data_IF_522321945915
#
_entry.id   IF_522321945915
#
_cell.length_a   1.000
_cell.length_b   1.000
_cell.length_c   1.000
_cell.angle_alpha   90.00
_cell.angle_beta   90.00
_cell.angle_gamma   90.00
#
_symmetry.space_group_name_H-M   'P 1'
#
loop_
_entity.id
_entity.type
_entity.pdbx_description
1 polymer ?
#
# COMPACT_ATOMS: atom_id res chain seq x y z
N UNK A 1 26.32 4.67 21.43
CA UNK A 1 27.03 4.80 20.13
C UNK A 1 26.14 5.27 19.05
N UNK A 2 26.15 6.22 18.51
CA UNK A 2 25.30 7.13 17.72
C UNK A 2 24.50 6.33 16.66
N UNK A 3 23.33 5.98 16.51
CA UNK A 3 22.76 5.56 15.06
C UNK A 3 22.73 6.12 14.34
N UNK A 4 23.35 6.08 12.75
CA UNK A 4 23.42 6.91 11.84
C UNK A 4 22.25 7.43 11.36
N UNK A 5 21.57 8.27 11.55
CA UNK A 5 20.21 9.39 10.96
C UNK A 5 20.46 9.32 9.52
N UNK A 6 19.99 8.32 8.58
CA UNK A 6 20.02 7.92 7.29
C UNK A 6 19.39 9.37 6.66
N UNK A 7 19.86 10.16 5.66
CA UNK A 7 19.61 11.21 5.11
C UNK A 7 18.49 10.73 4.38
N UNK A 8 17.09 11.74 3.92
CA UNK A 8 15.93 11.22 3.47
C UNK A 8 16.03 11.30 1.81
N UNK A 9 17.25 11.69 1.51
CA UNK A 9 17.76 11.49 -0.20
C UNK A 9 18.20 9.80 -0.21
N UNK A 10 19.30 9.55 0.97
CA UNK A 10 19.82 8.52 0.73
C UNK A 10 19.03 6.98 0.79
N UNK A 11 17.65 7.26 1.24
CA UNK A 11 16.73 6.31 1.21
C UNK A 11 15.82 6.31 -0.14
N UNK A 12 16.15 6.86 -0.61
CA UNK A 12 15.11 7.24 -1.74
C UNK A 12 15.26 5.96 -2.51
N UNK A 13 16.49 5.92 -3.00
CA UNK A 13 16.52 4.23 -4.01
C UNK A 13 16.41 3.04 -3.62
N UNK A 14 16.19 2.79 -2.23
CA UNK A 14 15.73 1.84 -1.48
C UNK A 14 14.28 1.40 -1.20
N UNK A 15 13.56 2.86 -1.49
CA UNK A 15 12.15 3.64 -1.16
C UNK A 15 11.78 2.42 -2.81
N UNK A 16 12.08 2.80 -4.13
CA UNK A 16 11.84 2.51 -5.11
C UNK A 16 12.16 1.30 -5.46
N UNK A 17 13.35 0.94 -5.09
CA UNK A 17 12.98 -1.24 -4.74
C UNK A 17 11.95 -1.20 -3.83
N UNK A 18 11.88 -1.10 -3.07
CA UNK A 18 10.41 -2.05 -2.12
C UNK A 18 9.39 -1.75 -3.61
N UNK A 19 9.28 -0.94 -3.88
CA UNK A 19 7.77 -0.58 -4.87
C UNK A 19 7.96 -0.92 -6.08
N UNK A 20 9.16 -0.99 -6.72
CA UNK A 20 9.85 -2.61 -7.98
C UNK A 20 9.44 -3.74 -7.32
N UNK A 21 9.82 -4.18 -6.23
CA UNK A 21 9.35 -5.18 -5.75
C UNK A 21 8.49 -6.08 -5.88
N UNK A 22 7.35 -4.81 -5.28
CA UNK A 22 5.79 -5.05 -4.83
C UNK A 22 5.46 -5.45 -6.48
N UNK A 23 5.24 -4.75 -6.90
CA UNK A 23 4.72 -4.03 -8.69
C UNK A 23 5.12 -5.84 -9.20
N UNK A 24 6.49 -5.79 -8.97
CA UNK A 24 6.79 -6.96 -9.57
C UNK A 24 6.24 -8.45 -9.64
N UNK A 25 6.06 -8.85 -8.21
CA UNK A 25 5.03 -9.76 -7.92
C UNK A 25 4.11 -9.90 -8.60
N UNK A 26 3.06 -8.77 -9.05
CA UNK A 26 1.86 -9.04 -9.74
C UNK A 26 2.20 -9.77 -11.07
N UNK A 27 3.31 -9.54 -11.37
CA UNK A 27 3.55 -10.23 -13.19
C UNK A 27 4.17 -11.55 -12.93
N UNK A 28 4.15 -12.30 -11.71
CA UNK A 28 4.39 -13.56 -11.53
C UNK A 28 3.08 -14.37 -10.85
N UNK A 29 1.85 -13.46 -10.93
CA UNK A 29 0.28 -13.83 -10.09
C UNK A 29 0.34 -12.91 -9.18
N UNK A 30 -0.91 -13.73 -8.00
CA UNK A 30 -1.21 -12.55 -7.50
C UNK A 30 -0.51 -13.00 -5.92
N UNK A 31 0.16 -11.21 -5.18
CA UNK A 31 0.89 -11.30 -3.93
C UNK A 31 -0.24 -11.51 -2.76
N UNK A 32 0.05 -12.36 -1.65
CA UNK A 32 -0.52 -12.62 -0.77
C UNK A 32 -0.23 -11.18 0.44
N UNK A 33 -0.55 -10.18 -0.11
CA UNK A 33 -0.08 -9.05 0.65
C UNK A 33 -1.54 -8.04 1.53
N UNK A 34 -2.20 -8.76 1.43
CA UNK A 34 -3.49 -9.08 2.73
C UNK A 34 -3.07 -9.85 3.87
N UNK A 35 -2.65 -10.89 3.58
CA UNK A 35 -2.20 -11.50 4.96
C UNK A 35 -1.04 -12.02 4.98
N UNK A 36 -0.13 -13.38 4.92
CA UNK A 36 1.48 -13.93 5.35
C UNK A 36 2.11 -13.00 4.75
N UNK A 37 1.81 -11.50 3.81
CA UNK A 37 2.49 -10.65 3.46
C UNK A 37 2.90 -8.84 4.43
N UNK A 38 1.70 -9.24 4.71
CA UNK A 38 1.16 -7.77 5.36
C UNK A 38 1.62 -7.11 6.11
N UNK A 39 2.62 -7.78 7.16
CA UNK A 39 3.44 -7.19 8.22
C UNK A 39 4.70 -6.74 7.61
N UNK A 40 4.88 -7.50 5.91
CA UNK A 40 5.83 -6.74 5.52
C UNK A 40 5.96 -5.76 3.96
N UNK A 41 4.31 -5.04 3.78
CA UNK A 41 4.06 -4.46 3.10
C UNK A 41 3.41 -3.12 3.74
N UNK A 42 2.46 -3.39 5.11
CA UNK A 42 1.83 -2.43 5.51
C UNK A 42 2.65 -1.52 6.67
N UNK A 43 2.71 -0.27 6.92
CA UNK A 43 2.87 0.24 7.93
C UNK A 43 2.55 -0.68 9.88
N UNK A 44 2.95 -0.28 10.63
CA UNK A 44 2.13 -0.95 11.43
C UNK A 44 0.25 0.15 11.68
N UNK A 45 0.07 1.29 11.27
CA UNK A 45 -0.94 1.98 11.54
C UNK A 45 -2.10 1.19 10.60
N UNK A 46 -1.37 1.43 9.25
CA UNK A 46 -2.65 0.42 8.05
C UNK A 46 -2.65 -0.90 8.36
N UNK A 47 -1.81 -1.54 8.81
CA UNK A 47 -1.70 -3.13 9.01
C UNK A 47 -2.73 -3.22 9.98
N UNK A 48 -2.80 -2.53 11.28
CA UNK A 48 -3.94 -3.05 12.12
C UNK A 48 -5.47 -2.16 11.81
N UNK A 49 -5.47 -1.32 10.69
CA UNK A 49 -6.81 -1.07 10.68
C UNK A 49 -7.43 -1.93 9.56
N UNK A 50 -6.26 -2.80 8.27
CA UNK A 50 -6.95 -3.51 7.09
C UNK A 50 -7.16 -5.16 8.13
N UNK A 51 -6.63 -5.37 9.33
CA UNK A 51 -6.76 -6.60 10.57
C UNK A 51 -7.75 -6.15 11.45
N UNK A 52 -8.24 -5.11 11.50
CA UNK A 52 -9.62 -4.85 11.91
C UNK A 52 -10.68 -4.95 11.28
N UNK A 53 -10.52 -4.57 9.81
CA UNK A 53 -11.91 -4.38 9.10
C UNK A 53 -12.27 -5.78 8.76
N UNK A 54 -10.73 -6.51 8.76
CA UNK A 54 -11.49 -8.41 8.40
C UNK A 54 -11.73 -9.01 9.50
N UNK A 55 -11.63 -8.45 10.81
CA UNK A 55 -11.89 -9.18 12.04
C UNK A 55 -12.86 -8.43 12.43
N UNK A 56 -13.75 -7.44 12.31
CA UNK A 56 -15.23 -6.98 12.46
C UNK A 56 -16.62 -7.47 11.44
N UNK A 57 -15.80 -7.73 10.00
CA UNK A 57 -16.57 -8.75 9.05
C UNK A 57 -17.14 -9.66 8.84
N UNK A 58 -18.68 -10.07 8.93
CA UNK A 58 -18.89 -11.01 9.39
C UNK A 58 -18.84 -11.96 8.51
N UNK A 59 -19.02 -13.26 8.74
CA UNK A 59 -18.67 -14.59 8.01
C UNK A 59 -19.58 -14.16 6.63
N UNK A 60 -18.99 -14.19 5.11
CA UNK A 60 -19.84 -14.40 4.53
C UNK A 60 -19.88 -12.99 3.47
N UNK A 61 -19.60 -11.94 4.26
CA UNK A 61 -19.58 -10.62 3.60
C UNK A 61 -18.59 -10.11 3.54
N UNK A 62 -18.37 -9.34 2.98
CA UNK A 62 -17.61 -8.28 2.26
C UNK A 62 -17.31 -7.09 3.15
N UNK A 63 -15.73 -6.57 3.40
CA UNK A 63 -15.73 -5.79 4.52
C UNK A 63 -14.97 -4.54 3.89
N UNK A 64 -14.58 -3.39 4.38
CA UNK A 64 -14.47 -2.30 3.19
C UNK A 64 -13.48 -2.09 2.45
N UNK A 65 -12.63 -3.28 3.10
CA UNK A 65 -11.79 -3.93 1.62
C UNK A 65 -12.38 -5.13 0.88
N UNK A 66 -12.77 -4.55 -0.10
CA UNK A 66 -13.72 -5.71 -1.24
C UNK A 66 -12.09 -5.76 -2.07
N UNK A 67 -11.50 -5.49 -2.19
CA UNK A 67 -10.25 -5.53 -2.88
C UNK A 67 -8.62 -5.86 -2.71
N UNK A 68 -7.49 -5.97 -3.41
CA UNK A 68 -6.35 -5.40 -3.02
C UNK A 68 -6.53 -4.09 -3.37
N UNK A 69 -6.18 -3.26 -2.58
CA UNK A 69 -6.11 -2.20 -2.54
C UNK A 69 -4.70 -1.59 -2.97
N UNK A 70 -3.37 -2.22 -3.27
CA UNK A 70 -2.22 -1.99 -3.70
C UNK A 70 -2.01 -1.58 -5.15
N UNK A 71 -3.34 -2.69 -6.13
CA UNK A 71 -3.30 -2.68 -7.32
C UNK A 71 -4.66 -1.98 -7.82
N UNK A 72 -5.54 -1.74 -6.89
CA UNK A 72 -6.80 -0.65 -6.89
C UNK A 72 -7.57 -1.82 -7.85
N UNK A 73 -7.69 -3.08 -7.41
CA UNK A 73 -7.77 -4.00 -8.28
C UNK A 73 -8.77 -5.43 -7.55
N UNK A 74 -10.14 -6.30 -8.32
CA UNK A 74 -9.99 -7.19 -7.61
C UNK A 74 -9.54 -8.71 -8.19
N UNK A 75 -8.51 -8.17 -9.02
CA UNK A 75 -8.36 -9.71 -9.95
C UNK A 75 -7.13 -8.97 -10.62
N UNK A 76 -5.77 -9.26 -10.36
CA UNK A 76 -4.33 -8.63 -11.08
C UNK A 76 -4.45 -8.75 -12.41
N UNK A 77 -5.27 -10.31 -13.17
CA UNK A 77 -5.10 -10.98 -14.10
C UNK A 77 -4.75 -9.19 -15.71
N UNK A 78 -4.13 -9.19 -16.52
CA UNK A 78 -3.83 -8.73 -17.17
C UNK A 78 -2.91 -7.28 -16.64
N UNK A 79 -2.78 -7.20 -15.35
CA UNK A 79 -2.34 -5.87 -14.88
C UNK A 79 -0.39 -6.02 -15.63
N UNK A 80 -0.50 -4.86 -15.85
CA UNK A 80 0.65 -4.24 -16.46
C UNK A 80 1.71 -2.96 -15.79
N UNK A 81 2.77 -2.93 -15.35
CA UNK A 81 3.15 -1.51 -14.53
C UNK A 81 3.62 -0.78 -15.72
N UNK A 82 3.09 0.48 -15.52
CA UNK A 82 3.43 1.24 -16.31
C UNK A 82 4.50 2.23 -15.96
N UNK A 83 4.18 3.57 -15.55
CA UNK A 83 5.02 4.63 -14.73
C UNK A 83 5.44 4.39 -13.48
N UNK A 84 6.64 4.60 -12.88
CA UNK A 84 6.86 4.37 -11.59
C UNK A 84 7.79 5.83 -10.81
N UNK A 85 7.25 6.47 -10.45
CA UNK A 85 7.94 8.09 -10.10
C UNK A 85 7.82 7.49 -8.34
N UNK A 86 8.68 7.90 -7.95
CA UNK A 86 9.44 7.71 -6.27
C UNK A 86 10.30 9.57 -5.76
N UNK A 87 9.19 9.94 -5.17
CA UNK A 87 9.74 11.78 -4.73
C UNK A 87 9.55 11.56 -3.36
N UNK A 88 10.84 11.84 -2.42
CA UNK A 88 10.56 11.92 -0.99
C UNK A 88 10.02 12.93 -0.51
N UNK A 89 9.26 12.57 0.81
CA UNK A 89 8.77 13.97 1.48
C UNK A 89 9.77 14.69 3.11
N UNK A 90 10.52 13.63 3.18
CA UNK A 90 11.57 14.21 4.45
C UNK A 90 12.20 13.02 4.95
N UNK A 91 12.72 13.12 6.05
CA UNK A 91 13.83 11.76 6.62
C UNK A 91 12.72 10.47 6.87
N UNK A 92 13.01 9.26 6.06
CA UNK A 92 12.23 7.97 6.22
C UNK A 92 11.00 8.09 5.69
N UNK A 93 10.28 9.02 4.94
CA UNK A 93 9.24 9.44 4.11
C UNK A 93 9.23 9.74 2.66
N UNK A 94 8.22 9.01 1.81
CA UNK A 94 8.63 8.73 0.53
C UNK A 94 6.99 9.04 -0.04
N UNK A 95 6.88 9.40 -1.10
CA UNK A 95 5.69 9.41 -2.26
C UNK A 95 6.33 8.42 -3.35
N UNK A 96 5.21 7.35 -3.89
CA UNK A 96 5.51 6.52 -4.88
C UNK A 96 3.94 6.86 -5.81
N UNK A 97 4.27 7.36 -6.85
CA UNK A 97 3.20 7.46 -7.72
C UNK A 97 3.24 6.25 -9.08
N UNK A 98 2.32 5.79 -9.03
CA UNK A 98 2.28 4.59 -10.05
C UNK A 98 1.10 4.12 -11.04
N UNK A 99 1.46 4.04 -12.01
CA UNK A 99 0.70 3.83 -13.27
C UNK A 99 0.65 2.51 -13.51
N UNK A 100 -0.70 2.05 -13.34
CA UNK A 100 -1.06 0.74 -13.87
C UNK A 100 -1.76 0.85 -14.99
N UNK A 101 -1.67 -0.16 -15.85
CA UNK A 101 -2.44 -0.84 -17.17
C UNK A 101 -3.43 -2.09 -16.72
N UNK A 102 -4.62 -2.18 -16.93
CA UNK A 102 -5.25 -3.25 -17.35
C UNK A 102 -6.13 -2.82 -18.54
N UNK A 103 -7.01 -4.40 -19.04
CA UNK A 103 -7.24 -4.16 -20.48
C UNK A 103 -8.51 -2.98 -20.44
N UNK A 104 -9.15 -2.23 -19.15
CA UNK A 104 -10.59 -1.72 -19.30
C UNK A 104 -9.93 -0.17 -19.41
N UNK A 105 -8.30 0.01 -18.71
CA UNK A 105 -7.84 1.43 -18.76
C UNK A 105 -6.69 1.61 -17.67
N UNK A 106 -6.06 3.20 -17.69
CA UNK A 106 -5.06 3.12 -17.00
C UNK A 106 -5.32 3.25 -15.76
N UNK A 107 -4.88 2.88 -14.18
CA UNK A 107 -4.86 3.18 -13.05
C UNK A 107 -3.51 4.16 -12.53
N UNK A 108 -4.06 5.09 -11.67
CA UNK A 108 -3.17 5.80 -10.88
C UNK A 108 -3.41 5.70 -9.26
N UNK A 109 -2.39 5.08 -8.87
CA UNK A 109 -2.00 4.43 -7.65
C UNK A 109 -0.93 5.29 -6.97
N UNK A 110 -1.17 6.17 -5.51
CA UNK A 110 0.02 6.98 -4.93
C UNK A 110 -0.63 6.08 -3.45
N UNK A 111 0.82 5.94 -3.55
CA UNK A 111 1.80 5.13 -2.03
C UNK A 111 2.41 6.26 -0.96
N UNK A 112 1.84 6.45 0.07
CA UNK A 112 2.55 6.83 0.82
C UNK A 112 3.47 6.10 1.63
N UNK A 113 4.83 6.28 1.53
CA UNK A 113 5.60 5.30 1.80
C UNK A 113 6.55 5.81 3.73
N UNK A 114 6.89 4.68 4.40
CA UNK A 114 7.29 5.56 5.85
C UNK A 114 8.38 4.19 6.46
N UNK A 115 9.90 4.27 6.29
CA UNK A 115 10.36 3.87 6.54
C UNK A 115 10.60 3.55 8.34
N UNK A 116 10.95 1.98 8.43
CA UNK A 116 10.50 1.47 9.99
C UNK A 116 11.57 0.22 9.91
N UNK A 117 12.65 0.40 10.97
CA UNK A 117 13.46 -0.41 10.89
C UNK A 117 14.25 -0.96 9.99
N UNK A 118 14.61 -0.18 9.63
CA UNK A 118 15.33 -0.15 7.97
C UNK A 118 14.55 -0.95 7.01
N UNK A 119 13.16 -1.10 7.09
CA UNK A 119 12.50 -1.52 5.71
C UNK A 119 11.41 -0.48 5.38
N UNK A 120 11.09 -0.34 3.87
CA UNK A 120 10.02 0.56 3.71
C UNK A 120 8.73 -0.08 3.75
N UNK A 121 7.58 0.28 4.01
CA UNK A 121 6.10 0.23 4.18
C UNK A 121 5.29 1.02 3.41
N UNK A 122 3.89 0.79 2.95
CA UNK A 122 3.27 1.14 2.65
C UNK A 122 2.11 2.27 3.96
N UNK A 123 2.34 3.72 4.02
CA UNK A 123 1.66 3.71 5.49
C UNK A 123 0.35 4.10 5.07
N UNK A 124 -0.06 4.39 3.58
CA UNK A 124 -1.44 5.21 3.11
C UNK A 124 -1.58 4.55 1.37
N UNK A 125 -2.17 4.77 1.24
CA UNK A 125 -2.94 4.21 -0.74
C UNK A 125 -4.19 5.51 -1.07
N UNK A 126 -3.72 6.10 -1.69
CA UNK A 126 -4.73 6.58 -2.25
C UNK A 126 -4.83 6.57 -4.08
N UNK A 127 -6.22 6.22 -4.53
CA UNK A 127 -6.62 5.96 -5.95
C UNK A 127 -7.39 7.08 -6.19
N UNK A 128 -8.02 7.16 -7.40
CA UNK A 128 -8.94 8.18 -7.51
C UNK A 128 -10.28 7.98 -6.67
N UNK A 129 -11.11 6.96 -6.04
CA UNK A 129 -12.04 6.51 -5.64
C UNK A 129 -12.10 6.55 -4.04
N UNK A 130 -11.03 6.52 -3.72
CA UNK A 130 -9.84 6.35 -2.40
C UNK A 130 -8.89 7.65 -2.09
N UNK A 131 -9.37 8.48 -1.86
CA UNK A 131 -8.41 9.77 -1.63
C UNK A 131 -7.15 9.18 0.00
N UNK A 132 -7.37 8.48 0.20
CA UNK A 132 -6.94 7.31 1.31
C UNK A 132 -7.62 6.32 1.97
N UNK A 133 -6.76 5.05 1.92
CA UNK A 133 -7.20 4.47 2.80
C UNK A 133 -7.25 4.24 4.10
N UNK A 134 -6.20 4.99 4.92
CA UNK A 134 -6.12 4.94 5.96
C UNK A 134 -7.39 5.63 6.97
N UNK A 135 -7.88 6.82 6.17
CA UNK A 135 -9.08 7.72 6.45
C UNK A 135 -10.36 7.00 5.75
N UNK A 136 -10.55 6.16 5.23
CA UNK A 136 -11.79 4.96 4.75
C UNK A 136 -11.83 4.43 6.08
N UNK A 137 -11.22 3.56 6.00
CA UNK A 137 -10.80 2.12 6.97
C UNK A 137 -11.65 3.38 8.41
N UNK A 138 -10.59 4.35 8.80
CA UNK A 138 -11.18 5.01 10.10
C UNK A 138 -12.54 5.26 10.31
N UNK A 139 -12.92 5.53 9.09
CA UNK A 139 -14.10 6.35 8.85
C UNK A 139 -15.44 5.39 9.21
N UNK A 140 -14.99 3.94 8.84
CA UNK A 140 -16.05 3.13 8.01
C UNK A 140 -16.17 2.19 9.69
N UNK A 141 -15.06 1.71 10.22
CA UNK A 141 -14.94 1.02 11.20
C UNK A 141 -14.88 1.67 12.50
N UNK A 142 -15.83 3.17 12.88
CA UNK A 142 -16.11 4.32 13.49
C UNK A 142 -17.02 4.27 13.65
N UNK A 143 -18.42 3.84 12.30
CA UNK A 143 -19.79 3.58 12.29
C UNK A 143 -19.88 2.37 12.44
N UNK A 144 -19.10 1.21 12.60
CA UNK A 144 -19.69 -0.37 12.82
C UNK A 144 -19.98 -0.50 14.40
N UNK A 145 -19.17 0.40 15.11
CA UNK A 145 -18.96 0.72 16.68
C UNK A 145 -19.89 1.26 17.37
N UNK A 146 -21.11 1.91 16.29
CA UNK A 146 -22.59 2.58 16.81
C UNK A 146 -23.30 1.66 16.71
#
# INVERSE_FOLDING_TARGET
>A
MATPATSAAQDLPAARAFVAHLYRAYARGEPDYLDREAGRVFAPRLLALIRRDRATTPAGEVGVLDGDPVCDCQDADGLKVGHVAVTALGPGHARADITVRFPDGPRVISLDLAASHNAWRIADIHTHETPSLVRLLERELRRERR
#
